data_IF_153692788839
#
_entry.id   IF_153692788839
#
_cell.length_a   1.000
_cell.length_b   1.000
_cell.length_c   1.000
_cell.angle_alpha   90.00
_cell.angle_beta   90.00
_cell.angle_gamma   90.00
#
_symmetry.space_group_name_H-M   'P 1'
#
loop_
_entity.id
_entity.type
_entity.pdbx_description
1 polymer ?
#
# COMPACT_ATOMS: atom_id res chain seq x y z
N UNK A 1 16.76 11.82 1.54
CA UNK A 1 15.97 11.30 0.68
C UNK A 1 15.17 11.14 2.40
N UNK A 2 13.80 11.24 2.41
CA UNK A 2 12.71 11.19 3.31
C UNK A 2 11.72 9.92 3.39
N UNK A 3 11.01 9.52 4.46
CA UNK A 3 10.74 8.61 4.52
C UNK A 3 9.81 8.81 5.87
N UNK A 4 8.48 8.35 6.01
CA UNK A 4 7.60 8.22 6.99
C UNK A 4 7.12 6.55 6.96
N UNK A 5 6.41 6.49 8.50
CA UNK A 5 5.93 5.36 8.57
C UNK A 5 4.31 5.58 7.98
N UNK A 6 4.09 4.64 7.20
CA UNK A 6 2.48 4.88 6.48
C UNK A 6 1.28 4.87 7.30
N UNK A 7 1.33 3.46 8.38
CA UNK A 7 0.19 3.47 8.77
C UNK A 7 -0.07 4.40 10.23
N UNK A 8 1.18 5.08 10.90
CA UNK A 8 0.66 5.98 12.04
C UNK A 8 0.44 7.33 11.06
N UNK A 9 0.75 8.03 9.57
CA UNK A 9 0.16 9.00 8.82
C UNK A 9 -1.22 8.64 8.89
N UNK A 10 -1.70 7.49 8.21
CA UNK A 10 -3.09 7.11 7.88
C UNK A 10 -3.85 7.63 9.13
N UNK A 11 -3.32 6.96 10.65
CA UNK A 11 -4.11 6.97 11.52
C UNK A 11 -4.06 8.15 11.97
N UNK A 12 -3.16 9.12 12.11
CA UNK A 12 -3.47 10.53 12.02
C UNK A 12 -3.94 11.36 10.66
N UNK A 13 -4.73 10.74 9.74
CA UNK A 13 -5.36 11.68 8.97
C UNK A 13 -7.03 10.95 9.44
N UNK A 14 -7.19 9.84 9.40
CA UNK A 14 -8.31 8.97 9.99
C UNK A 14 -8.40 10.15 11.05
N UNK A 15 -8.05 10.37 12.14
CA UNK A 15 -8.26 10.80 13.38
C UNK A 15 -8.96 12.82 13.28
N UNK A 16 -8.29 13.04 12.42
CA UNK A 16 -8.21 14.83 12.13
C UNK A 16 -9.41 14.45 11.08
N UNK A 17 -9.69 13.44 10.08
CA UNK A 17 -10.83 13.81 9.40
C UNK A 17 -12.31 13.39 10.56
N UNK A 18 -12.12 12.56 11.55
CA UNK A 18 -13.53 12.21 12.01
C UNK A 18 -13.31 13.42 13.27
N UNK A 19 -12.31 13.78 13.79
CA UNK A 19 -12.40 14.87 14.38
C UNK A 19 -13.36 16.36 13.69
N UNK A 20 -12.97 16.21 12.47
CA UNK A 20 -13.83 16.89 11.62
C UNK A 20 -14.88 17.04 10.82
N UNK A 21 -15.26 15.64 12.01
CA UNK A 21 -16.99 15.36 11.27
C UNK A 21 -17.43 14.04 10.10
N UNK A 22 -16.31 13.47 9.54
CA UNK A 22 -16.11 12.56 8.39
C UNK A 22 -16.26 11.49 9.23
N UNK A 23 -17.52 10.78 8.33
CA UNK A 23 -17.61 9.62 8.63
C UNK A 23 -17.34 8.62 8.18
N UNK A 24 -16.54 7.56 8.73
CA UNK A 24 -15.79 6.11 8.30
C UNK A 24 -16.07 4.90 8.50
N UNK A 25 -16.44 4.16 7.81
CA UNK A 25 -17.30 3.01 7.58
C UNK A 25 -16.17 2.00 7.25
N UNK A 26 -15.60 0.96 7.72
CA UNK A 26 -14.54 -0.17 7.50
C UNK A 26 -15.86 -1.09 7.41
N UNK A 27 -15.12 -2.28 6.66
CA UNK A 27 -15.80 -3.33 6.23
C UNK A 27 -17.00 -3.44 5.96
N UNK A 28 -17.13 -2.08 4.79
CA UNK A 28 -18.38 -1.88 4.36
C UNK A 28 -18.33 -1.80 2.87
N UNK A 29 -18.17 -2.66 1.56
CA UNK A 29 -17.52 -2.98 0.21
C UNK A 29 -18.51 -2.38 -0.35
N UNK A 30 -18.38 -0.88 -1.17
CA UNK A 30 -19.37 -0.32 -2.00
C UNK A 30 -19.15 -1.46 -3.37
N UNK A 31 -20.70 -2.26 -3.35
CA UNK A 31 -21.20 -3.17 -4.22
C UNK A 31 -21.69 -2.34 -6.06
N UNK A 32 -22.29 -1.03 -5.78
CA UNK A 32 -22.51 -0.49 -6.83
C UNK A 32 -22.61 0.86 -6.95
N UNK A 33 -22.87 1.66 -8.33
CA UNK A 33 -22.84 3.20 -7.98
C UNK A 33 -23.85 3.79 -8.73
N UNK A 34 -25.18 3.86 -8.82
CA UNK A 34 -26.11 4.28 -9.43
C UNK A 34 -26.25 5.98 -9.42
N UNK A 35 -26.87 6.29 -10.87
CA UNK A 35 -27.03 7.51 -11.04
C UNK A 35 -28.47 8.10 -10.70
N UNK A 36 -28.74 8.72 -10.08
CA UNK A 36 -30.08 9.40 -9.82
C UNK A 36 -30.87 10.31 -10.71
N UNK A 37 -32.10 9.99 -10.53
CA UNK A 37 -32.94 10.86 -12.20
C UNK A 37 -33.08 12.15 -11.03
N UNK A 38 -32.64 13.58 -11.57
CA UNK A 38 -32.74 14.97 -11.00
C UNK A 38 -31.21 15.23 -10.37
N UNK A 39 -30.48 14.01 -10.73
CA UNK A 39 -28.66 14.53 -10.28
C UNK A 39 -28.24 14.14 -9.12
N UNK A 40 -27.04 13.52 -9.05
CA UNK A 40 -26.26 13.10 -7.55
C UNK A 40 -26.14 11.44 -7.80
N UNK A 41 -25.97 10.21 -7.05
CA UNK A 41 -25.80 8.75 -6.84
C UNK A 41 -26.60 8.31 -5.66
N UNK A 42 -26.40 6.86 -5.81
CA UNK A 42 -26.79 6.32 -4.97
C UNK A 42 -25.67 5.16 -4.69
N UNK A 43 -24.71 5.05 -3.61
CA UNK A 43 -23.94 4.07 -3.91
C UNK A 43 -24.79 2.68 -2.70
N UNK A 44 -24.45 1.77 -3.15
CA UNK A 44 -25.00 0.75 -2.39
C UNK A 44 -23.94 -0.56 -1.98
N UNK A 45 -24.00 -0.85 -0.57
CA UNK A 45 -23.47 -1.96 0.58
C UNK A 45 -24.01 -2.82 0.55
N UNK A 46 -23.72 -4.27 1.31
CA UNK A 46 -24.52 -5.38 2.16
C UNK A 46 -25.32 -4.47 3.02
N UNK A 47 -24.88 -3.40 3.49
CA UNK A 47 -25.69 -2.88 4.82
C UNK A 47 -26.98 -1.63 4.78
N UNK A 48 -26.66 -1.38 3.41
CA UNK A 48 -27.60 -0.83 2.78
C UNK A 48 -27.64 0.17 1.68
N UNK A 49 -27.92 1.53 1.81
CA UNK A 49 -27.96 2.23 0.97
C UNK A 49 -27.43 3.58 0.99
N UNK A 50 -26.53 4.56 0.82
CA UNK A 50 -26.17 6.11 0.63
C UNK A 50 -26.51 6.90 -0.58
N UNK A 51 -27.10 7.52 -0.16
CA UNK A 51 -27.66 8.92 -1.23
C UNK A 51 -26.87 9.86 -1.19
N UNK A 52 -26.02 9.94 -1.91
CA UNK A 52 -24.97 11.67 -2.17
C UNK A 52 -24.95 12.16 -3.66
N UNK A 53 -24.47 13.83 -3.41
CA UNK A 53 -24.52 14.37 -4.82
C UNK A 53 -23.15 14.18 -5.36
N UNK A 54 -22.23 13.37 -4.85
CA UNK A 54 -20.70 13.43 -5.93
C UNK A 54 -20.02 11.90 -4.62
N UNK A 55 -19.42 11.42 -5.77
CA UNK A 55 -18.72 9.93 -5.70
C UNK A 55 -17.14 10.15 -5.81
N UNK A 56 -16.30 10.05 -4.90
CA UNK A 56 -14.66 10.13 -5.03
C UNK A 56 -14.22 8.63 -5.23
N UNK A 57 -14.02 8.35 -6.32
CA UNK A 57 -13.66 6.57 -6.55
C UNK A 57 -11.56 6.65 -5.90
N UNK A 58 -11.13 6.19 -4.66
CA UNK A 58 -9.93 6.40 -4.38
C UNK A 58 -9.37 4.38 -3.97
N UNK A 59 -9.46 3.85 -5.03
CA UNK A 59 -9.40 2.58 -4.50
C UNK A 59 -7.92 1.96 -5.20
N UNK A 60 -7.84 3.00 -6.37
CA UNK A 60 -5.86 2.77 -6.67
C UNK A 60 -6.30 1.90 -7.45
N UNK A 61 -4.62 0.24 -7.21
CA UNK A 61 -4.89 -0.89 -7.67
C UNK A 61 -6.06 -2.14 -7.40
N UNK A 62 -6.78 -1.75 -6.64
CA UNK A 62 -8.38 -2.25 -6.30
C UNK A 62 -9.18 -2.21 -7.21
N UNK A 63 -9.17 -1.11 -7.60
CA UNK A 63 -10.65 -1.06 -8.63
C UNK A 63 -10.88 -1.66 -9.56
N UNK A 64 -11.69 -2.10 -8.96
CA UNK A 64 -12.34 -3.53 -9.90
C UNK A 64 -13.97 -3.11 -10.39
N UNK A 65 -14.84 -4.66 -10.52
CA UNK A 65 -15.90 -3.82 -11.08
C UNK A 65 -16.70 -3.02 -11.13
N UNK A 66 -16.77 -2.10 -10.03
CA UNK A 66 -17.37 -1.25 -9.49
C UNK A 66 -17.90 0.48 -10.52
N UNK A 67 -16.28 0.65 -10.88
CA UNK A 67 -17.08 1.29 -12.37
C UNK A 67 -15.86 0.47 -13.35
N UNK A 68 -16.43 0.08 -14.31
CA UNK A 68 -15.66 -0.55 -15.33
C UNK A 68 -14.93 0.45 -16.38
N UNK A 69 -14.85 1.78 -16.97
CA UNK A 69 -14.43 2.57 -17.70
C UNK A 69 -12.86 2.44 -16.60
N UNK A 70 -12.91 2.59 -15.64
CA UNK A 70 -11.56 2.49 -14.43
C UNK A 70 -10.69 1.60 -14.67
N UNK A 71 -11.74 0.43 -14.17
CA UNK A 71 -11.04 -0.75 -14.19
C UNK A 71 -10.37 -1.49 -15.46
N UNK A 72 -10.45 -0.55 -16.45
CA UNK A 72 -9.72 -1.26 -18.17
C UNK A 72 -8.61 -0.22 -18.42
N UNK A 73 -8.16 0.60 -17.20
CA UNK A 73 -6.96 1.55 -17.58
C UNK A 73 -6.03 1.61 -16.23
N UNK A 74 -6.30 0.61 -15.37
CA UNK A 74 -5.12 0.49 -14.00
C UNK A 74 -5.10 -1.42 -14.03
N UNK A 75 -3.88 -1.38 -14.13
CA UNK A 75 -3.10 -2.44 -14.19
C UNK A 75 -2.47 -2.65 -12.43
N UNK A 76 -2.90 -3.68 -11.95
CA UNK A 76 -2.62 -4.34 -10.61
C UNK A 76 -1.38 -4.81 -11.01
N UNK A 77 -0.52 -3.95 -9.97
CA UNK A 77 1.12 -4.53 -9.89
C UNK A 77 1.40 -4.76 -8.60
N UNK A 78 1.44 -6.17 -7.95
CA UNK A 78 1.91 -6.83 -6.75
C UNK A 78 3.34 -5.59 -6.29
N UNK A 79 3.65 -4.86 -5.27
CA UNK A 79 4.81 -5.20 -4.67
C UNK A 79 4.94 -5.71 -3.39
N UNK A 80 5.94 -6.07 -2.79
CA UNK A 80 6.03 -7.11 -1.74
C UNK A 80 7.65 -6.61 -1.11
N UNK A 81 7.00 -6.90 0.51
CA UNK A 81 8.06 -6.14 1.54
C UNK A 81 8.59 -7.52 2.09
N UNK A 82 9.40 -7.94 2.68
CA UNK A 82 10.21 -8.62 3.64
C UNK A 82 10.57 -8.09 4.66
N UNK A 83 10.59 -8.72 6.24
CA UNK A 83 10.97 -8.30 6.97
C UNK A 83 12.16 -8.67 7.72
N UNK A 84 13.50 -8.46 8.26
CA UNK A 84 14.12 -9.45 8.91
C UNK A 84 13.81 -9.54 10.88
N UNK A 85 14.14 -10.87 11.32
CA UNK A 85 14.30 -10.45 12.85
C UNK A 85 15.28 -9.16 12.86
N UNK A 86 15.05 -8.11 14.03
CA UNK A 86 15.87 -7.67 14.46
C UNK A 86 17.58 -7.78 14.76
N UNK A 87 18.12 -7.03 13.87
CA UNK A 87 19.48 -7.29 13.78
C UNK A 87 20.29 -6.61 14.91
N UNK A 88 21.28 -7.00 15.28
CA UNK A 88 22.04 -6.28 16.49
C UNK A 88 22.48 -4.89 15.73
N UNK A 89 22.84 -3.90 16.88
CA UNK A 89 22.86 -2.56 16.43
C UNK A 89 24.07 -2.27 15.82
N UNK A 90 25.17 -2.63 15.91
CA UNK A 90 26.23 -2.85 15.47
C UNK A 90 26.08 -3.39 13.83
N UNK A 91 25.46 -4.26 13.52
CA UNK A 91 25.30 -5.01 12.12
C UNK A 91 23.79 -3.89 11.35
N UNK A 92 23.04 -3.68 12.11
CA UNK A 92 21.89 -2.49 11.80
C UNK A 92 22.77 -1.32 11.37
N UNK A 93 24.08 -0.80 12.28
CA UNK A 93 24.74 0.44 11.49
C UNK A 93 26.27 0.20 10.75
N UNK A 94 26.26 -0.81 10.39
CA UNK A 94 27.16 -1.43 9.32
C UNK A 94 26.57 -1.21 7.82
N UNK A 95 25.34 -1.93 7.87
CA UNK A 95 24.51 -2.04 7.15
C UNK A 95 23.96 -0.55 6.67
N UNK A 96 22.87 0.18 7.34
CA UNK A 96 22.65 1.68 7.34
C UNK A 96 23.20 3.09 8.05
N UNK A 97 24.25 3.38 7.98
CA UNK A 97 24.85 3.93 9.26
C UNK A 97 23.97 5.17 9.88
N UNK A 98 23.48 5.76 8.37
CA UNK A 98 22.26 7.46 8.72
C UNK A 98 21.05 6.73 8.74
N UNK A 99 20.28 5.48 8.64
CA UNK A 99 18.88 4.86 8.39
C UNK A 99 18.14 5.30 7.46
N UNK A 100 19.35 5.75 6.21
CA UNK A 100 18.42 6.55 5.17
C UNK A 100 17.46 5.67 4.48
N UNK A 101 16.26 5.67 3.67
CA UNK A 101 15.81 5.28 3.28
C UNK A 101 16.56 5.07 1.57
N UNK A 102 16.52 4.25 1.18
CA UNK A 102 17.60 3.02 0.04
C UNK A 102 16.83 2.98 -0.84
N UNK A 103 17.12 3.16 -2.00
CA UNK A 103 16.69 2.51 -3.26
C UNK A 103 17.54 2.50 -4.35
N UNK A 104 17.45 1.38 -5.43
CA UNK A 104 18.64 1.39 -6.47
C UNK A 104 17.86 1.99 -7.85
N UNK A 105 18.68 1.98 -9.12
CA UNK A 105 18.67 2.61 -10.20
C UNK A 105 17.80 1.01 -11.33
N UNK A 106 17.71 0.46 -10.90
CA UNK A 106 17.49 -0.91 -11.89
C UNK A 106 15.79 -0.39 -12.28
N UNK A 107 15.59 -0.99 -12.91
CA UNK A 107 14.53 -1.37 -14.03
C UNK A 107 13.15 -1.89 -12.65
N UNK A 108 13.75 -2.83 -12.26
CA UNK A 108 13.01 -3.43 -10.93
C UNK A 108 13.55 -2.98 -9.68
N UNK A 109 12.90 -1.78 -9.23
CA UNK A 109 13.63 -1.17 -8.25
C UNK A 109 13.74 -1.95 -6.72
N UNK A 110 14.70 -2.21 -6.29
CA UNK A 110 14.42 -2.33 -4.76
C UNK A 110 14.55 -1.15 -4.06
N UNK A 111 14.05 -1.34 -2.89
CA UNK A 111 13.70 0.02 -1.60
C UNK A 111 13.72 -0.83 -0.63
N UNK A 112 14.68 -0.28 -0.01
CA UNK A 112 14.89 -0.72 1.71
C UNK A 112 15.40 0.37 2.81
N UNK A 113 15.02 -0.16 3.96
CA UNK A 113 15.40 0.79 5.09
C UNK A 113 15.14 -0.12 6.55
N UNK A 114 15.72 0.41 7.52
CA UNK A 114 15.53 0.22 8.90
C UNK A 114 14.15 0.28 9.69
N UNK A 115 13.53 -0.93 9.84
CA UNK A 115 12.67 -0.06 10.84
C UNK A 115 13.45 0.81 12.42
N UNK A 116 12.13 1.20 13.35
CA UNK A 116 12.98 1.61 14.16
C UNK A 116 13.38 0.27 15.59
N UNK A 117 12.90 -0.61 15.48
CA UNK A 117 13.60 -1.81 15.89
C UNK A 117 14.78 -2.57 15.09
N UNK A 118 15.37 -2.33 14.54
CA UNK A 118 16.70 -2.71 13.70
C UNK A 118 16.25 -3.81 12.48
N UNK A 119 15.28 -3.81 12.43
CA UNK A 119 14.72 -4.67 10.95
C UNK A 119 15.09 -3.94 9.49
N UNK A 120 15.80 -5.20 8.62
CA UNK A 120 15.65 -4.62 7.47
C UNK A 120 14.31 -4.97 6.82
N UNK A 121 13.72 -3.36 6.41
CA UNK A 121 12.43 -3.85 5.52
C UNK A 121 13.29 -3.78 3.88
N UNK A 122 13.37 -4.64 2.91
CA UNK A 122 13.45 -4.90 1.94
C UNK A 122 12.67 -5.23 1.25
N UNK A 123 11.75 -4.43 0.12
CA UNK A 123 10.97 -4.16 -0.67
C UNK A 123 10.99 -4.30 -1.86
N UNK A 124 10.18 -4.74 -2.76
CA UNK A 124 10.65 -4.66 -4.29
C UNK A 124 9.60 -5.48 -5.09
N UNK A 125 9.54 -5.54 -6.54
CA UNK A 125 8.90 -6.10 -7.24
C UNK A 125 9.67 -7.65 -7.63
N UNK A 126 9.01 -8.70 -7.52
CA UNK A 126 9.66 -9.95 -8.32
C UNK A 126 8.89 -10.02 -9.84
N UNK A 127 8.11 -9.52 -10.09
CA UNK A 127 7.22 -10.10 -11.56
C UNK A 127 6.13 -8.83 -11.97
N UNK A 128 6.04 -8.65 -13.37
CA UNK A 128 4.41 -8.06 -13.49
C UNK A 128 3.54 -9.29 -13.22
N UNK A 129 3.56 -10.23 -13.18
CA UNK A 129 2.47 -11.91 -13.34
C UNK A 129 2.61 -11.75 -11.82
N UNK A 130 1.02 -12.17 -11.53
CA UNK A 130 0.32 -12.39 -9.69
C UNK A 130 1.58 -13.31 -9.43
N UNK A 131 2.58 -13.58 -8.76
CA UNK A 131 3.22 -14.26 -7.48
C UNK A 131 2.22 -14.68 -6.22
N UNK A 132 2.85 -15.93 -5.94
CA UNK A 132 2.52 -16.08 -4.49
C UNK A 132 3.62 -15.35 -3.38
N UNK A 133 3.07 -15.12 -2.31
CA UNK A 133 3.58 -14.76 -1.05
C UNK A 133 4.95 -15.61 -1.08
N UNK A 134 4.93 -17.07 -0.93
CA UNK A 134 6.44 -17.80 -0.62
C UNK A 134 7.28 -17.48 -2.01
N UNK A 135 7.40 -17.26 -3.41
CA UNK A 135 8.25 -17.12 -4.14
C UNK A 135 8.41 -15.32 -4.27
N UNK A 136 7.35 -14.64 -3.83
CA UNK A 136 8.11 -13.00 -3.62
C UNK A 136 9.15 -12.67 -2.83
N UNK A 137 9.00 -13.74 -1.09
CA UNK A 137 9.75 -13.79 0.15
C UNK A 137 11.16 -14.44 -0.65
N UNK A 138 10.90 -15.69 -0.96
CA UNK A 138 12.33 -15.84 -1.25
C UNK A 138 13.41 -15.38 -2.28
N UNK A 139 12.80 -14.74 -3.28
CA UNK A 139 13.26 -13.98 -4.24
C UNK A 139 13.64 -12.78 -3.64
N UNK A 140 12.91 -11.78 -2.74
CA UNK A 140 13.58 -11.13 -2.14
C UNK A 140 14.70 -11.21 -1.07
N UNK A 141 14.46 -12.31 -1.03
CA UNK A 141 15.46 -12.66 0.04
C UNK A 141 16.87 -12.71 -0.40
N UNK A 142 16.90 -13.69 -1.89
CA UNK A 142 18.07 -13.99 -2.20
C UNK A 142 18.81 -12.37 -2.61
N UNK A 143 17.67 -11.66 -3.45
CA UNK A 143 18.29 -9.99 -3.46
C UNK A 143 18.30 -8.91 -2.65
N UNK A 144 18.39 -9.41 -1.43
CA UNK A 144 18.71 -8.63 -0.21
C UNK A 144 20.00 -8.93 0.12
N UNK A 145 20.31 -10.05 0.26
CA UNK A 145 21.78 -11.19 0.44
C UNK A 145 22.44 -10.66 -0.49
N UNK A 146 21.99 -10.96 -1.71
CA UNK A 146 22.72 -9.86 -2.95
C UNK A 146 23.31 -8.51 -2.49
N UNK A 147 22.26 -7.79 -2.08
CA UNK A 147 22.58 -6.51 -1.59
C UNK A 147 23.43 -5.99 -0.04
N UNK A 148 23.14 -7.04 0.88
CA UNK A 148 24.10 -6.50 1.91
C UNK A 148 24.44 -8.13 1.82
N UNK A 149 25.51 -8.42 1.51
CA UNK A 149 26.41 -9.89 1.75
C UNK A 149 26.74 -10.28 3.04
#
# INVERSE_FOLDING_TARGET
>A
SGGLHPAKYIAGLIRLARDRGAHLHDHTPATAIESRPGGGFIVVTPGGRIDTHDVLLATNGYSDRLLPPLRRRVIPIGSYIIATEPLAPDRARSAIPKRRMLFDSKNFLYYWRLSTDNRMLFGGRASFAPTTIAKARDWLYAAMIRVHP
#
